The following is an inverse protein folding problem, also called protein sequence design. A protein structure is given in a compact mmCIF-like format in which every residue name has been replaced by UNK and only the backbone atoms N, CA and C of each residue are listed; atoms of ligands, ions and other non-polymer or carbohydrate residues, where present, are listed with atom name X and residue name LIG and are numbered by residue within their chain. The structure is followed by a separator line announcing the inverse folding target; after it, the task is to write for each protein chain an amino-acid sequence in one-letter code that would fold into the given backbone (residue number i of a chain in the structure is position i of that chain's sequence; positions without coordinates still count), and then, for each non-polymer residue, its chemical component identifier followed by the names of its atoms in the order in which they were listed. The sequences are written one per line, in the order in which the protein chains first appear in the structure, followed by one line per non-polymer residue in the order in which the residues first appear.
data_IF_859535830063
#
_entry.id   IF_859535830063
#
_cell.length_a   1.000
_cell.length_b   1.000
_cell.length_c   1.000
_cell.angle_alpha   90.00
_cell.angle_beta   90.00
_cell.angle_gamma   90.00
#
_symmetry.space_group_name_H-M   'P 1'
#
loop_
_entity.id
_entity.type
_entity.pdbx_description
1 polymer ?
#
# COMPACT_ATOMS: atom_id res chain seq x y z
N UNK A 1 8.99 18.00 -34.59
CA UNK A 1 9.38 17.14 -33.24
C UNK A 1 7.90 17.52 -32.62
N UNK A 2 6.54 17.07 -32.98
CA UNK A 2 5.34 17.57 -32.34
C UNK A 2 4.65 16.59 -31.32
N UNK A 3 4.89 16.91 -30.17
CA UNK A 3 3.93 16.33 -29.56
C UNK A 3 2.80 14.99 -29.46
N UNK A 4 3.96 13.91 -29.84
CA UNK A 4 2.66 12.17 -29.05
C UNK A 4 3.10 12.28 -27.53
N UNK A 5 1.51 13.81 -26.79
CA UNK A 5 1.70 13.35 -25.19
C UNK A 5 0.07 13.00 -25.81
N UNK A 6 -0.32 12.66 -24.85
CA UNK A 6 -1.60 11.94 -24.06
C UNK A 6 -2.08 13.16 -22.96
N UNK A 7 -2.59 13.99 -23.65
CA UNK A 7 -3.40 14.67 -22.71
C UNK A 7 -4.72 14.22 -21.76
N UNK A 8 -4.70 14.25 -20.70
CA UNK A 8 -5.96 13.93 -19.70
C UNK A 8 -6.07 14.92 -18.18
N UNK A 9 -7.05 14.80 -17.59
CA UNK A 9 -6.97 15.19 -16.51
C UNK A 9 -6.46 14.40 -15.16
N UNK A 10 -5.66 14.85 -14.55
CA UNK A 10 -4.88 14.08 -13.39
C UNK A 10 -5.86 12.72 -13.03
N UNK A 11 -7.25 13.21 -12.70
CA UNK A 11 -8.35 12.56 -12.16
C UNK A 11 -8.57 11.39 -13.09
N UNK A 12 -8.78 11.35 -14.76
CA UNK A 12 -9.07 10.51 -15.58
C UNK A 12 -8.02 10.08 -16.83
N UNK A 13 -7.26 9.25 -15.98
CA UNK A 13 -6.51 8.96 -17.66
C UNK A 13 -6.81 8.15 -18.68
N UNK A 14 -6.59 8.51 -19.48
CA UNK A 14 -6.90 8.20 -21.20
C UNK A 14 -5.81 7.00 -21.41
N UNK A 15 -5.49 5.68 -20.19
CA UNK A 15 -4.97 4.57 -20.49
C UNK A 15 -5.78 3.44 -20.23
N UNK A 16 -5.78 2.55 -20.81
CA UNK A 16 -6.65 1.17 -20.96
C UNK A 16 -6.45 0.56 -19.24
N UNK A 17 -7.29 -0.45 -19.21
CA UNK A 17 -7.25 -0.85 -18.05
C UNK A 17 -6.55 -2.26 -17.68
N UNK A 18 -5.60 -2.03 -16.76
CA UNK A 18 -4.62 -3.19 -16.41
C UNK A 18 -3.54 -3.34 -17.95
N UNK A 19 -3.05 -2.34 -17.71
CA UNK A 19 -1.86 -1.91 -19.29
C UNK A 19 -0.83 -1.30 -18.51
N UNK A 20 -0.53 -1.48 -17.57
CA UNK A 20 0.81 -0.50 -17.25
C UNK A 20 1.35 -1.68 -16.51
N UNK A 21 3.05 -1.23 -15.77
CA UNK A 21 3.81 -2.42 -15.17
C UNK A 21 4.01 -1.34 -13.87
N UNK A 22 4.26 -0.29 -14.16
CA UNK A 22 4.30 0.41 -12.85
C UNK A 22 4.23 2.21 -13.23
N UNK A 23 4.16 2.78 -12.13
CA UNK A 23 2.98 3.77 -12.40
C UNK A 23 3.63 5.02 -10.87
N UNK A 24 4.24 6.23 -11.73
CA UNK A 24 5.12 6.89 -10.37
C UNK A 24 4.08 7.95 -9.98
N UNK A 25 4.09 8.60 -9.34
CA UNK A 25 3.21 9.93 -8.71
C UNK A 25 3.94 10.99 -7.91
N UNK A 26 4.58 11.42 -9.08
CA UNK A 26 5.10 12.81 -8.09
C UNK A 26 4.77 14.23 -7.79
N UNK A 27 4.30 14.43 -5.97
CA UNK A 27 3.50 15.11 -5.56
C UNK A 27 2.09 15.34 -6.49
N UNK A 28 1.63 14.32 -7.18
CA UNK A 28 0.44 14.28 -8.18
C UNK A 28 -1.01 14.64 -6.82
N UNK A 29 -0.87 13.64 -6.23
CA UNK A 29 -2.16 13.34 -4.86
C UNK A 29 -2.27 15.00 -4.05
N UNK A 30 -1.47 15.98 -3.70
CA UNK A 30 -1.37 17.03 -3.47
C UNK A 30 -2.34 18.00 -4.23
N UNK A 31 -2.28 18.11 -5.17
CA UNK A 31 -2.06 19.13 -6.94
C UNK A 31 -3.83 18.59 -7.02
N UNK A 32 -3.93 17.10 -7.30
CA UNK A 32 -5.65 16.76 -7.39
C UNK A 32 -6.68 17.30 -6.86
N UNK A 33 -8.12 17.63 -7.08
CA UNK A 33 -8.72 18.11 -6.11
C UNK A 33 -9.54 16.35 -4.84
N UNK A 34 -9.44 15.45 -5.78
CA UNK A 34 -9.78 14.07 -5.43
C UNK A 34 -8.40 13.31 -5.65
N UNK A 35 -7.80 13.25 -4.48
CA UNK A 35 -6.88 12.01 -4.36
C UNK A 35 -7.28 10.38 -4.91
N UNK A 36 -8.38 10.13 -4.19
CA UNK A 36 -9.08 8.97 -3.82
C UNK A 36 -9.32 8.77 -5.41
N UNK A 37 -9.84 9.31 -6.29
CA UNK A 37 -10.29 9.18 -8.04
C UNK A 37 -8.64 9.15 -8.55
N UNK A 38 -7.35 9.56 -8.56
CA UNK A 38 -6.55 9.69 -9.05
C UNK A 38 -6.09 8.04 -8.67
N UNK A 39 -6.22 7.54 -7.25
CA UNK A 39 -5.64 5.89 -6.73
C UNK A 39 -6.38 5.19 -7.70
N UNK A 40 -7.96 5.55 -7.74
CA UNK A 40 -8.35 4.60 -8.39
C UNK A 40 -8.01 4.24 -9.52
N UNK A 41 -7.74 4.94 -10.30
CA UNK A 41 -7.29 5.34 -12.21
C UNK A 41 -5.88 4.49 -11.86
N UNK A 42 -5.36 4.54 -11.00
CA UNK A 42 -4.05 4.06 -10.99
C UNK A 42 -4.06 3.03 -10.84
N UNK A 43 -5.13 2.41 -9.79
CA UNK A 43 -5.30 0.54 -9.66
C UNK A 43 -6.08 0.52 -10.89
N UNK A 44 -6.86 0.88 -11.51
CA UNK A 44 -7.31 0.20 -12.49
C UNK A 44 -6.64 0.26 -14.22
N UNK A 45 -5.30 1.36 -13.96
CA UNK A 45 -5.02 1.19 -14.93
C UNK A 45 -3.13 0.13 -14.78
N UNK A 46 -3.71 -0.51 -13.54
CA UNK A 46 -2.00 -1.06 -13.30
C UNK A 46 -2.22 -2.40 -13.86
N UNK A 47 -1.32 -3.28 -13.94
CA UNK A 47 -1.79 -4.69 -14.34
C UNK A 47 -1.65 -5.22 -12.78
N UNK A 48 -2.41 -6.68 -12.68
CA UNK A 48 -2.24 -7.06 -11.12
C UNK A 48 -0.50 -7.83 -11.37
N UNK A 49 -0.29 -7.82 -9.68
CA UNK A 49 1.28 -7.22 -9.30
C UNK A 49 2.32 -5.83 -9.79
N UNK A 50 2.00 -5.01 -10.01
CA UNK A 50 2.31 -3.97 -10.33
C UNK A 50 2.46 -2.90 -9.76
N UNK A 51 3.78 -2.13 -9.98
CA UNK A 51 4.27 -1.23 -8.74
C UNK A 51 3.41 0.28 -8.69
N UNK A 52 3.21 0.94 -7.66
CA UNK A 52 3.11 2.37 -7.55
C UNK A 52 4.23 3.31 -6.27
N UNK A 53 4.33 3.54 -7.47
CA UNK A 53 5.38 4.96 -6.59
C UNK A 53 5.23 5.70 -6.05
N UNK A 54 4.74 6.58 -4.73
CA UNK A 54 4.25 7.94 -4.83
C UNK A 54 5.60 8.82 -3.80
N UNK A 55 5.49 9.64 -4.50
CA UNK A 55 6.07 11.07 -3.90
C UNK A 55 5.00 12.15 -3.39
N UNK A 56 5.41 12.43 -1.75
CA UNK A 56 4.43 13.52 -1.65
C UNK A 56 5.22 14.34 -0.28
N UNK A 57 4.64 15.42 -0.31
CA UNK A 57 5.19 16.19 1.22
C UNK A 57 4.71 16.09 2.57
N UNK A 58 5.33 15.66 3.42
CA UNK A 58 4.78 15.51 5.00
C UNK A 58 4.30 16.46 5.39
N UNK A 59 2.92 16.55 6.04
CA UNK A 59 2.32 17.75 6.50
C UNK A 59 3.25 17.90 7.86
N UNK A 60 3.34 16.74 8.44
CA UNK A 60 3.94 16.85 10.20
C UNK A 60 5.44 17.45 10.21
N UNK A 61 5.90 17.51 8.96
CA UNK A 61 7.36 18.08 8.70
C UNK A 61 7.48 19.45 9.73
N UNK A 62 8.98 19.82 9.99
CA UNK A 62 9.26 21.30 9.93
C UNK A 62 8.81 22.10 9.29
N UNK A 63 9.02 21.87 7.77
CA UNK A 63 8.84 22.37 6.67
C UNK A 63 7.18 23.00 6.64
N UNK A 64 6.32 21.89 6.40
CA UNK A 64 4.51 21.55 7.10
C UNK A 64 4.21 22.51 8.25
N UNK A 65 5.21 22.55 9.23
CA UNK A 65 4.91 24.03 10.19
C UNK A 65 5.01 24.99 9.86
N UNK A 66 5.77 25.43 9.33
CA UNK A 66 6.70 26.31 8.57
C UNK A 66 5.51 26.49 7.87
N UNK A 67 4.91 25.91 7.13
CA UNK A 67 4.08 26.13 6.01
C UNK A 67 3.26 27.12 6.70
N UNK A 68 2.44 26.39 7.98
CA UNK A 68 0.99 26.10 8.80
C UNK A 68 1.38 27.91 9.61
N UNK A 69 2.14 27.97 10.12
CA UNK A 69 2.76 29.35 10.49
C UNK A 69 2.64 30.47 9.25
N UNK A 70 3.21 30.30 8.17
CA UNK A 70 3.74 31.25 7.41
C UNK A 70 2.17 32.05 6.42
N UNK A 71 1.41 33.34 6.43
CA UNK A 71 0.43 33.26 6.10
C UNK A 71 0.80 33.54 4.44
N UNK A 72 1.74 33.36 3.90
CA UNK A 72 1.97 33.16 2.52
C UNK A 72 1.28 31.70 1.79
N UNK A 73 -0.19 31.39 2.07
CA UNK A 73 -0.90 29.84 1.77
C UNK A 73 -0.87 30.01 0.06
N UNK A 74 -0.99 31.06 -0.65
CA UNK A 74 -1.04 31.05 -2.37
C UNK A 74 -0.08 30.97 -3.17
N UNK A 75 0.62 30.46 -2.91
CA UNK A 75 2.14 30.29 -3.33
C UNK A 75 2.41 28.37 -3.87
N UNK A 76 2.17 28.21 -5.02
CA UNK A 76 2.57 26.58 -4.89
C UNK A 76 4.13 26.56 -4.22
N UNK A 77 5.00 25.70 -3.02
CA UNK A 77 3.94 23.90 -2.90
C UNK A 77 3.12 24.59 -1.50
N UNK A 78 2.92 25.68 -1.04
CA UNK A 78 2.12 26.11 0.21
C UNK A 78 0.68 26.58 -0.27
N UNK A 79 0.10 25.70 -1.31
CA UNK A 79 -1.37 25.94 -1.53
C UNK A 79 -1.74 24.45 -1.63
N UNK A 80 -1.19 23.25 -1.77
CA UNK A 80 -1.87 22.22 -2.12
C UNK A 80 -2.16 21.37 -0.29
N UNK A 81 -2.43 20.15 -0.71
CA UNK A 81 -3.14 19.85 -0.01
C UNK A 81 -2.01 18.63 0.97
N UNK A 82 -1.71 18.48 1.64
CA UNK A 82 -0.31 17.76 1.90
C UNK A 82 -0.99 16.54 2.73
N UNK A 83 -1.20 15.18 2.27
CA UNK A 83 -1.35 14.22 2.83
C UNK A 83 -0.50 13.09 3.44
N UNK A 84 -0.59 12.79 4.88
CA UNK A 84 -0.06 12.06 5.36
C UNK A 84 0.41 10.97 5.23
N UNK A 85 1.32 10.22 5.04
CA UNK A 85 2.21 9.28 4.37
C UNK A 85 1.15 7.56 4.89
N UNK A 86 0.60 8.15 6.36
CA UNK A 86 -0.34 6.68 7.10
C UNK A 86 -1.41 7.60 6.31
N UNK A 87 -1.90 8.12 6.07
CA UNK A 87 -3.34 8.39 5.20
C UNK A 87 -3.26 7.86 4.03
N UNK A 88 -2.08 7.77 3.32
CA UNK A 88 -1.86 7.10 1.79
C UNK A 88 -1.68 5.73 2.18
N UNK A 89 -1.25 4.88 2.95
CA UNK A 89 -1.28 3.91 3.36
C UNK A 89 -2.64 3.15 3.74
N UNK A 90 -3.42 4.04 4.38
CA UNK A 90 -4.86 3.57 4.70
C UNK A 90 -5.39 3.59 3.75
N UNK A 91 -5.52 4.32 2.70
CA UNK A 91 -6.29 4.63 1.28
C UNK A 91 -6.09 2.90 0.50
N UNK A 92 -4.11 2.97 0.43
CA UNK A 92 -4.09 1.92 -0.42
C UNK A 92 -4.13 0.55 0.28
N UNK A 93 -4.78 0.48 1.44
CA UNK A 93 -4.87 -0.61 1.80
C UNK A 93 -5.94 -1.31 1.98
N UNK A 94 -6.95 0.24 1.43
CA UNK A 94 -8.48 0.29 1.20
C UNK A 94 -8.32 -0.55 -0.26
N UNK A 95 -7.43 -0.32 -0.99
CA UNK A 95 -7.85 -0.51 -2.51
C UNK A 95 -6.68 -1.95 -2.49
N UNK A 96 -6.21 -2.56 -1.70
CA UNK A 96 -6.05 -3.96 -1.83
C UNK A 96 -4.36 -3.94 -2.44
N UNK A 97 -3.83 -2.37 -2.02
CA UNK A 97 -1.91 -2.76 -2.18
C UNK A 97 -1.50 -3.14 -1.40
N UNK A 98 -0.39 -3.49 -1.41
CA UNK A 98 0.38 -3.71 -0.37
C UNK A 98 1.56 -3.00 -0.11
N UNK A 99 2.16 -2.42 1.00
CA UNK A 99 3.40 -1.51 0.96
C UNK A 99 4.54 -2.00 1.50
N UNK A 100 5.25 -2.24 0.27
CA UNK A 100 6.46 -2.70 0.49
C UNK A 100 7.88 -1.58 0.91
N UNK A 101 7.77 -0.31 0.89
CA UNK A 101 8.70 0.33 1.29
C UNK A 101 8.43 1.85 1.59
N UNK A 102 8.76 2.63 2.76
CA UNK A 102 8.56 3.90 3.06
C UNK A 102 9.68 4.60 3.30
N UNK A 103 10.12 5.58 2.48
CA UNK A 103 11.09 6.35 3.05
C UNK A 103 10.82 7.90 3.46
N UNK A 104 11.70 8.39 4.48
CA UNK A 104 11.31 10.43 4.81
C UNK A 104 12.29 10.54 3.96
N UNK A 105 12.05 11.66 3.00
CA UNK A 105 13.53 12.39 2.44
C UNK A 105 13.73 13.81 2.79
N UNK A 106 14.49 14.17 2.22
CA UNK A 106 15.17 15.79 2.84
C UNK A 106 14.59 16.14 4.86
N UNK A 107 15.33 15.26 5.19
CA UNK A 107 15.33 14.57 6.89
C UNK A 107 16.68 15.86 7.09
N UNK A 108 16.56 17.70 6.91
CA UNK A 108 16.99 18.86 7.04
C UNK A 108 16.40 19.75 7.72
N UNK A 109 16.72 20.37 8.78
CA UNK A 109 16.51 21.08 9.80
C UNK A 109 16.46 22.86 8.69
N UNK A 110 15.35 23.48 8.31
CA UNK A 110 15.17 24.45 7.85
C UNK A 110 16.02 25.66 8.69
N UNK A 111 17.32 25.35 8.72
CA UNK A 111 18.17 26.62 9.60
C UNK A 111 19.37 27.21 8.24
N UNK A 112 18.95 28.47 8.25
CA UNK A 112 19.81 28.85 7.02
C UNK A 112 21.53 29.47 7.34
N UNK A 113 22.10 28.87 8.90
CA UNK A 113 23.15 29.56 9.25
C UNK A 113 24.15 27.86 9.37
N UNK A 114 24.70 27.83 8.25
CA UNK A 114 25.83 26.43 7.94
C UNK A 114 26.22 26.10 9.21
N UNK A 115 27.57 27.77 10.00
CA UNK A 115 27.45 26.83 11.17
C UNK A 115 27.10 26.40 12.11
N UNK A 116 25.67 26.56 12.42
CA UNK A 116 25.18 25.53 12.93
C UNK A 116 24.78 23.64 12.62
N UNK A 117 24.51 24.05 11.28
CA UNK A 117 23.98 22.81 10.44
C UNK A 117 25.90 21.92 10.78
N UNK A 118 26.70 22.54 10.37
CA UNK A 118 27.93 21.89 10.80
C UNK A 118 28.24 21.81 12.19
N UNK A 119 28.07 22.11 13.30
CA UNK A 119 28.62 22.13 14.46
C UNK A 119 27.10 20.82 15.25
N UNK A 120 26.29 20.68 14.52
CA UNK A 120 24.65 19.79 14.68
C UNK A 120 25.22 18.17 14.02
N UNK A 121 26.73 18.35 13.42
CA UNK A 121 27.19 17.02 13.18
C UNK A 121 25.76 16.12 12.41
N UNK A 122 24.81 16.58 11.55
CA UNK A 122 23.58 16.71 11.22
C UNK A 122 24.48 15.27 9.69
N UNK A 123 25.69 14.58 9.39
CA UNK A 123 26.46 14.06 8.59
C UNK A 123 25.90 12.64 8.93
N UNK A 124 25.18 12.03 8.30
CA UNK A 124 24.78 10.72 8.07
C UNK A 124 23.54 10.07 8.55
N UNK A 125 23.60 8.72 8.47
CA UNK A 125 22.63 7.91 8.68
C UNK A 125 22.08 7.64 10.20
N UNK A 126 21.84 8.59 11.15
CA UNK A 126 21.56 8.41 12.64
C UNK A 126 20.43 8.15 12.60
N UNK A 127 19.59 6.80 13.24
CA UNK A 127 18.53 6.65 12.85
C UNK A 127 17.58 6.68 14.32
N UNK A 128 17.16 7.82 14.45
CA UNK A 128 16.84 8.72 15.62
C UNK A 128 14.93 8.70 14.57
N UNK A 129 14.44 8.33 15.65
CA UNK A 129 12.73 8.21 15.86
C UNK A 129 12.43 9.69 15.37
N UNK A 130 13.08 11.08 15.50
CA UNK A 130 12.57 12.18 15.81
C UNK A 130 12.56 12.75 14.34
N UNK A 131 13.62 12.17 13.21
CA UNK A 131 14.31 12.90 12.45
C UNK A 131 12.95 12.80 10.97
N UNK A 132 11.99 11.83 11.56
CA UNK A 132 10.70 11.62 10.59
C UNK A 132 9.89 13.08 10.39
N UNK A 133 9.75 13.89 12.05
CA UNK A 133 9.60 15.41 11.48
C UNK A 133 10.18 16.54 11.45
N UNK A 134 11.09 16.17 10.87
CA UNK A 134 11.80 16.84 9.89
C UNK A 134 12.09 16.90 8.09
N UNK A 135 11.60 15.72 8.63
CA UNK A 135 11.53 15.19 6.40
C UNK A 135 10.40 16.15 5.78
N UNK A 136 10.95 16.87 4.93
CA UNK A 136 10.21 17.60 3.99
C UNK A 136 9.00 16.73 3.27
N UNK A 137 9.68 15.76 2.38
CA UNK A 137 8.76 14.82 1.13
C UNK A 137 8.58 13.05 2.00
N UNK A 138 8.24 12.48 1.17
CA UNK A 138 8.57 10.75 1.46
C UNK A 138 8.39 10.32 0.21
N UNK A 139 8.87 9.02 0.12
CA UNK A 139 8.28 8.21 -0.94
C UNK A 139 7.64 6.59 -0.62
N UNK A 140 7.07 6.39 -1.15
CA UNK A 140 5.87 5.37 -0.60
C UNK A 140 6.31 4.54 -2.00
N UNK A 141 6.35 3.01 -1.58
CA UNK A 141 6.20 2.05 -3.10
C UNK A 141 4.91 0.72 -2.28
N UNK A 142 4.40 0.93 -3.06
CA UNK A 142 3.45 -0.11 -2.96
C UNK A 142 2.95 -1.03 -4.37
N UNK A 143 2.38 -2.14 -3.83
CA UNK A 143 2.38 -3.00 -4.77
C UNK A 143 0.67 -3.39 -5.08
N UNK A 144 0.16 -3.42 -5.80
CA UNK A 144 -1.11 -3.77 -6.61
C UNK A 144 -1.33 -5.74 -5.98
N UNK A 145 -1.92 -6.15 -4.98
CA UNK A 145 -2.02 -7.49 -4.65
C UNK A 145 -3.10 -8.41 -5.28
N UNK A 146 -2.59 -9.21 -5.75
CA UNK A 146 -3.22 -10.54 -6.62
C UNK A 146 -4.26 -11.16 -5.47
N UNK A 147 -5.57 -11.41 -5.32
CA UNK A 147 -5.91 -12.48 -4.32
C UNK A 147 -6.23 -13.89 -5.37
N UNK A 148 -4.78 -14.70 -5.32
CA UNK A 148 -4.81 -16.05 -5.36
C UNK A 148 -5.92 -16.56 -4.65
N UNK A 149 -7.10 -16.62 -5.12
CA UNK A 149 -7.89 -17.56 -3.99
C UNK A 149 -7.00 -18.98 -4.31
N UNK A 150 -6.19 -19.54 -2.87
CA UNK A 150 -6.15 -20.82 -2.74
C UNK A 150 -7.40 -20.95 -2.76
N UNK A 151 -8.08 -22.68 -3.56
CA UNK A 151 -8.61 -23.24 -2.71
C UNK A 151 -8.93 -23.68 -2.07
N UNK A 152 -9.90 -23.54 -0.98
CA UNK A 152 -9.33 -24.46 0.33
C UNK A 152 -10.11 -25.95 0.16
N UNK A 153 -8.95 -26.68 -0.13
CA UNK A 153 -9.44 -28.05 -0.36
C UNK A 153 -10.56 -28.06 0.90
N UNK A 154 -11.64 -28.01 1.04
CA UNK A 154 -12.44 -28.74 2.05
C UNK A 154 -12.26 -30.03 2.32
N UNK A 155 -11.05 -30.24 3.12
CA UNK A 155 -10.64 -32.17 3.56
C UNK A 155 -12.15 -32.61 3.81
N UNK A 156 -13.38 -32.83 2.88
CA UNK A 156 -14.39 -33.65 3.54
C UNK A 156 -14.26 -34.20 4.54
N UNK A 157 -14.54 -33.94 5.83
CA UNK A 157 -14.50 -34.44 6.79
C UNK A 157 -15.50 -35.84 6.62
N UNK A 158 -15.69 -36.38 5.86
CA UNK A 158 -15.66 -38.27 6.05
C UNK A 158 -16.01 -38.47 7.80
N UNK A 159 -17.03 -38.17 8.10
CA UNK A 159 -17.48 -38.52 9.80
C UNK A 159 -17.84 -40.08 9.26
N UNK A 160 -16.54 -40.93 9.84
CA UNK A 160 -16.54 -41.97 9.97
C UNK A 160 -17.88 -42.43 10.24
N UNK A 161 -19.17 -43.29 9.72
CA UNK A 161 -20.07 -44.31 10.36
C UNK A 161 -19.49 -45.56 10.73
N UNK A 162 -19.29 -45.60 12.03
CA UNK A 162 -19.17 -46.68 12.65
C UNK A 162 -20.52 -47.46 12.07
N UNK A 163 -19.73 -48.71 11.90
CA UNK A 163 -20.90 -49.51 11.77
C UNK A 163 -21.45 -50.67 12.77
N UNK A 164 -22.06 -50.74 13.21
CA UNK A 164 -22.23 -51.54 14.49
C UNK A 164 -22.24 -52.89 14.03
N UNK A 165 -21.01 -53.38 14.57
CA UNK A 165 -20.55 -54.54 14.17
C UNK A 165 -21.19 -56.25 15.13
N UNK A 166 -22.11 -56.58 13.99
CA UNK A 166 -22.94 -57.50 14.51
C UNK A 166 -22.50 -58.63 15.37
N UNK A 167 -23.27 -59.07 16.67
CA UNK A 167 -22.38 -60.10 17.83
C UNK A 167 -22.29 -61.43 16.99
N UNK A 168 -21.27 -62.59 16.91
CA UNK A 168 -21.56 -63.54 15.99
C UNK A 168 -22.49 -64.28 16.71
N UNK A 169 -23.01 -64.91 16.33
CA UNK A 169 -24.19 -66.47 16.38
C UNK A 169 -23.32 -67.33 17.00
N UNK A 170 -23.64 -67.68 18.49
CA UNK A 170 -23.18 -69.33 18.62
C UNK A 170 -23.42 -70.24 17.76
N UNK A 171 -22.31 -71.06 17.44
CA UNK A 171 -22.55 -72.96 17.10
C UNK A 171 -23.32 -73.55 18.27
N UNK A 172 -24.58 -74.26 17.78
CA UNK A 172 -24.96 -75.35 18.24
C UNK A 172 -25.16 -76.03 16.99
N UNK A 173 -24.82 -77.54 16.53
CA UNK A 173 -24.88 -78.27 17.54
C UNK A 173 -25.42 -79.59 16.64
N UNK A 174 -24.65 -79.76 15.71
CA UNK A 174 -24.90 -81.59 15.02
C UNK A 174 -25.51 -82.55 15.70
N UNK A 175 -27.14 -83.24 14.86
CA UNK A 175 -27.46 -84.26 15.42
C UNK A 175 -28.13 -85.03 14.31
N UNK A 176 -27.16 -85.62 13.39
CA UNK A 176 -27.96 -87.19 12.88
C UNK A 176 -29.30 -87.37 11.76
N UNK A 177 -28.26 -87.86 10.46
CA UNK A 177 -29.04 -88.82 9.51
C UNK A 177 -29.76 -89.99 10.10
N UNK A 178 -30.89 -90.28 9.92
CA UNK A 178 -31.34 -92.18 9.16
C UNK A 178 -32.20 -91.67 8.53
N UNK A 179 -32.15 -92.67 7.53
CA UNK A 179 -32.79 -93.07 6.19
C UNK A 179 -34.26 -93.38 6.73
#
# INVERSE_FOLDING_TARGET
YQDAGLGGSTEDWPIMSDSVDAIVLPHTLELSNDPHQVLREADRSLIPDGHLVILGFNPRSLWGVRRALSRKRQQLPWGSRFQSMNRIKDWLGLLGFDTLHCHYLFQRPPIQNRRLLEKLHLHGPSAGYGRKYLSASYILVARKRTFVMTPLNELHRRRRRLFPVGIPSSSQGNVRRVN
#
